data_IF_802257986649
#
_entry.id   IF_802257986649
#
_cell.length_a   1.000
_cell.length_b   1.000
_cell.length_c   1.000
_cell.angle_alpha   90.00
_cell.angle_beta   90.00
_cell.angle_gamma   90.00
#
_symmetry.space_group_name_H-M   'P 1'
#
loop_
_entity.id
_entity.type
_entity.pdbx_description
1 polymer ?
#
# COMPACT_ATOMS: atom_id res chain seq x y z
N UNK A 1 -9.04 -1.22 0.60
CA UNK A 1 -9.86 0.63 0.16
C UNK A 1 -9.05 1.09 -0.29
N UNK A 2 -9.53 1.50 -1.74
CA UNK A 2 -8.88 2.38 -2.75
C UNK A 2 -7.72 3.43 -2.24
N UNK A 3 -6.66 3.43 -2.96
CA UNK A 3 -5.91 4.37 -2.56
C UNK A 3 -4.85 5.05 -3.96
N UNK A 4 -4.66 6.48 -3.71
CA UNK A 4 -4.41 6.93 -5.10
C UNK A 4 -2.68 7.21 -4.75
N UNK A 5 -2.38 7.71 -3.58
CA UNK A 5 -0.94 7.96 -3.13
C UNK A 5 -0.39 7.48 -1.64
N UNK A 6 0.87 7.48 -1.95
CA UNK A 6 1.06 7.02 -0.10
C UNK A 6 1.85 8.16 0.16
N UNK A 7 1.90 8.91 0.74
CA UNK A 7 2.12 9.76 1.98
C UNK A 7 3.11 9.21 3.03
N UNK A 8 4.22 9.86 2.25
CA UNK A 8 5.81 9.20 3.29
C UNK A 8 5.93 7.89 2.90
N UNK A 9 6.71 7.25 2.41
CA UNK A 9 6.79 6.31 1.89
C UNK A 9 7.85 5.47 2.78
N UNK A 10 8.73 6.67 3.32
CA UNK A 10 9.71 5.59 4.29
C UNK A 10 9.05 5.63 5.55
N UNK A 11 7.76 6.18 6.53
CA UNK A 11 7.36 5.91 7.11
C UNK A 11 6.05 4.50 7.23
N UNK A 12 5.87 4.37 5.67
CA UNK A 12 4.39 3.52 5.65
C UNK A 12 5.86 2.45 5.68
N UNK A 13 6.96 2.11 5.02
CA UNK A 13 7.58 1.00 5.53
C UNK A 13 7.87 1.09 6.55
N UNK A 14 8.27 1.41 7.33
CA UNK A 14 8.75 1.01 8.84
C UNK A 14 7.28 0.40 9.19
N UNK A 15 6.19 1.01 9.41
CA UNK A 15 4.87 0.91 9.61
C UNK A 15 4.73 -0.40 9.13
N UNK A 16 4.50 -0.84 7.75
CA UNK A 16 4.58 -2.65 7.39
C UNK A 16 5.90 -3.38 8.08
N UNK A 17 6.79 -2.85 8.55
CA UNK A 17 7.45 -3.97 9.33
C UNK A 17 7.13 -3.86 10.79
N UNK A 18 6.28 -3.25 11.38
CA UNK A 18 5.42 -3.73 12.45
C UNK A 18 4.22 -3.98 12.39
N UNK A 19 3.51 -4.08 11.48
CA UNK A 19 2.56 -5.11 11.25
C UNK A 19 2.60 -6.77 11.26
N UNK A 20 1.49 -6.68 12.16
CA UNK A 20 2.11 -8.24 12.06
C UNK A 20 0.85 -9.40 11.13
N UNK A 21 -0.15 -9.07 10.70
CA UNK A 21 -0.54 -9.28 9.57
C UNK A 21 -0.39 -9.25 8.14
N UNK A 22 -1.35 -9.82 7.41
CA UNK A 22 -0.63 -10.26 5.76
C UNK A 22 -1.62 -8.70 5.16
N UNK A 23 -0.65 -7.77 4.69
CA UNK A 23 -0.44 -6.83 3.83
C UNK A 23 -0.20 -6.90 2.54
N UNK A 24 -1.72 -6.77 1.53
CA UNK A 24 -1.82 -6.91 0.34
C UNK A 24 -2.06 -5.84 -0.53
N UNK A 25 -1.44 -5.09 -1.41
CA UNK A 25 -1.81 -4.27 -3.45
C UNK A 25 -2.57 -5.24 -4.05
N UNK A 26 -3.14 -4.57 -4.45
CA UNK A 26 -4.13 -5.05 -5.31
C UNK A 26 -4.29 -3.68 -6.57
N UNK A 27 -3.45 -4.11 -7.81
CA UNK A 27 -3.80 -3.20 -8.67
C UNK A 27 -4.80 -3.38 -9.45
N UNK A 28 -5.14 -2.53 -10.38
CA UNK A 28 -6.35 -2.39 -11.58
C UNK A 28 -6.51 -3.66 -12.02
N UNK A 29 -4.79 -3.96 -12.53
CA UNK A 29 -4.63 -5.02 -13.29
C UNK A 29 -5.24 -6.42 -12.84
N UNK A 30 -5.55 -6.51 -11.57
CA UNK A 30 -5.63 -7.44 -10.58
C UNK A 30 -4.41 -8.33 -9.98
N UNK A 31 -2.99 -7.82 -10.71
CA UNK A 31 -2.03 -8.44 -10.07
C UNK A 31 -2.35 -8.05 -8.15
N UNK A 32 -1.76 -9.40 -7.28
CA UNK A 32 -1.63 -9.02 -6.01
C UNK A 32 -0.20 -9.23 -5.54
N UNK A 33 0.17 -8.06 -4.75
CA UNK A 33 1.75 -7.94 -4.00
C UNK A 33 1.70 -8.13 -2.43
N UNK A 34 2.32 -8.71 -2.17
CA UNK A 34 2.37 -9.21 -0.82
C UNK A 34 3.56 -8.04 -0.43
N UNK A 35 2.73 -6.84 0.39
CA UNK A 35 3.39 -5.87 0.94
C UNK A 35 4.37 -6.07 2.06
N UNK A 36 4.48 -7.56 2.62
CA UNK A 36 5.74 -7.78 3.99
C UNK A 36 6.85 -8.21 3.41
N UNK A 37 7.14 -9.01 2.19
CA UNK A 37 7.97 -9.18 1.34
C UNK A 37 8.93 -7.53 0.90
N UNK A 38 10.34 -7.47 1.17
CA UNK A 38 11.06 -6.43 0.84
C UNK A 38 11.62 -6.20 -0.58
N UNK A 39 11.29 -7.69 -1.58
CA UNK A 39 11.35 -7.42 -3.24
C UNK A 39 10.09 -6.86 -3.35
N UNK A 40 8.84 -7.24 -3.13
CA UNK A 40 7.78 -7.06 -3.23
C UNK A 40 7.21 -5.07 -3.05
N UNK A 41 7.72 -4.81 -1.80
CA UNK A 41 7.94 -3.86 -1.39
C UNK A 41 8.65 -2.42 -2.58
N UNK A 42 9.51 -3.17 -2.83
CA UNK A 42 10.64 -2.19 -4.12
C UNK A 42 10.11 -2.75 -5.73
N UNK A 43 9.25 -3.77 -5.77
CA UNK A 43 8.12 -3.23 -6.81
C UNK A 43 7.04 -3.07 -7.01
N UNK A 44 6.61 -2.64 -5.89
CA UNK A 44 5.21 -2.07 -5.69
C UNK A 44 6.10 0.00 -5.57
N UNK A 45 7.03 -0.14 -4.95
CA UNK A 45 7.81 1.90 -5.74
C UNK A 45 7.98 1.83 -6.49
N UNK A 46 7.99 0.87 -7.45
CA UNK A 46 8.85 1.18 -9.48
C UNK A 46 7.40 1.17 -9.89
N UNK A 47 6.65 0.13 -10.10
CA UNK A 47 5.62 -0.35 -10.86
C UNK A 47 4.88 0.81 -10.21
N UNK A 48 4.14 0.84 -9.34
CA UNK A 48 3.01 1.36 -8.71
C UNK A 48 2.86 2.73 -8.27
N UNK A 49 3.53 2.92 -6.96
CA UNK A 49 3.81 4.38 -6.69
C UNK A 49 4.44 5.10 -7.27
N UNK A 50 5.48 4.91 -8.70
CA UNK A 50 6.12 5.96 -9.38
C UNK A 50 5.74 5.88 -10.66
N UNK A 51 4.61 5.24 -10.93
CA UNK A 51 4.53 5.25 -12.25
C UNK A 51 2.95 6.28 -12.44
N UNK A 52 2.71 7.26 -13.05
CA UNK A 52 1.82 7.86 -13.53
C UNK A 52 0.69 7.01 -14.34
N UNK A 53 0.70 6.22 -14.88
CA UNK A 53 -0.26 5.44 -15.19
C UNK A 53 -1.35 4.55 -14.65
N UNK A 54 -0.96 4.22 -12.72
CA UNK A 54 -1.65 3.93 -12.00
C UNK A 54 -2.14 5.04 -11.41
N UNK A 55 -3.48 5.00 -11.33
CA UNK A 55 -4.51 6.51 -10.69
C UNK A 55 -4.45 5.78 -9.48
N UNK A 56 -4.86 4.52 -9.69
CA UNK A 56 -5.73 3.73 -7.95
C UNK A 56 -5.21 2.68 -7.96
N UNK A 57 -5.48 2.05 -6.53
CA UNK A 57 -4.92 0.70 -6.16
C UNK A 57 -5.55 0.16 -5.22
N UNK A 58 -5.40 -1.39 -4.32
CA UNK A 58 -6.04 -1.25 -3.24
C UNK A 58 -5.23 -1.79 -2.37
N UNK A 59 -5.21 -1.23 -1.09
CA UNK A 59 -4.44 -1.70 0.16
C UNK A 59 -5.75 -2.87 0.88
N UNK A 60 -5.10 -4.20 1.39
CA UNK A 60 -5.80 -4.76 1.82
C UNK A 60 -4.79 -5.80 2.77
N UNK A 61 -5.50 -5.27 4.06
CA UNK A 61 -4.94 -5.50 6.21
C UNK A 61 -5.88 -6.68 6.12
N UNK A 62 -4.90 -7.49 6.68
CA UNK A 62 -5.91 -9.25 7.32
C UNK A 62 -6.11 -8.79 8.65
N UNK A 63 -5.53 -7.41 9.17
CA UNK A 63 -5.57 -7.21 10.64
C UNK A 63 -6.30 -5.75 10.80
N UNK A 64 -6.91 -5.52 11.51
CA UNK A 64 -7.53 -4.60 11.85
C UNK A 64 -6.88 -3.45 12.77
N UNK A 65 -5.77 -3.77 13.56
CA UNK A 65 -4.86 -2.29 14.16
C UNK A 65 -3.72 -2.30 13.28
N UNK A 66 -3.07 -3.32 12.04
CA UNK A 66 -2.55 -2.89 10.67
C UNK A 66 -2.83 -1.30 9.87
N UNK A 67 -4.64 -1.64 9.94
CA UNK A 67 -5.08 -0.70 8.77
C UNK A 67 -4.61 0.66 9.68
N UNK A 68 -5.21 0.34 11.42
CA UNK A 68 -5.29 1.79 11.85
C UNK A 68 -3.53 2.31 11.83
N UNK A 69 -2.39 1.44 12.15
CA UNK A 69 -0.88 1.74 11.88
C UNK A 69 -1.04 2.52 10.39
N UNK A 70 -1.47 2.20 9.41
CA UNK A 70 -1.00 2.04 7.85
C UNK A 70 -2.05 3.43 7.49
N UNK A 71 -3.10 3.36 7.69
CA UNK A 71 -4.33 5.09 6.97
C UNK A 71 -3.82 6.13 7.42
N UNK A 72 -2.66 5.97 8.09
CA UNK A 72 -1.96 7.60 8.45
C UNK A 72 -1.19 8.14 7.25
N UNK A 73 -0.85 6.59 6.21
CA UNK A 73 0.04 7.14 5.04
C UNK A 73 -0.92 6.87 4.10
N UNK A 74 -1.96 6.96 4.08
CA UNK A 74 -3.27 6.51 3.17
C UNK A 74 -3.21 7.67 3.08
N UNK A 75 -3.35 8.09 1.34
CA UNK A 75 -4.27 9.25 0.68
C UNK A 75 -5.58 8.38 -0.46
N UNK A 76 -6.69 8.43 0.05
CA UNK A 76 -7.85 7.52 -0.42
C UNK A 76 -7.94 8.26 -2.08
N UNK A 77 -8.12 7.57 -2.82
CA UNK A 77 -8.59 7.85 -3.88
C UNK A 77 -9.80 9.01 -3.85
N UNK A 78 -10.83 8.74 -2.84
CA UNK A 78 -12.20 9.46 -3.01
C UNK A 78 -11.95 10.69 -2.49
N UNK A 79 -11.27 10.83 -2.10
CA UNK A 79 -10.49 12.82 -1.50
C UNK A 79 -10.37 13.74 -2.32
N UNK A 80 -11.92 14.15 -2.92
CA UNK A 80 -12.04 15.63 -3.72
C UNK A 80 -10.98 16.64 -3.13
#
# INVERSE_FOLDING_TARGET
MKVRAIQDVNGFFQALDECEGRVELITEDHDVLNLASKLTQFIGLTRVFSNPDYTSYEIVCYHAEDYDKLKKYLVPADAN
#
